data_IF_899872253263
#
_entry.id   IF_899872253263
#
_cell.length_a   1.000
_cell.length_b   1.000
_cell.length_c   1.000
_cell.angle_alpha   90.00
_cell.angle_beta   90.00
_cell.angle_gamma   90.00
#
_symmetry.space_group_name_H-M   'P 1'
#
loop_
_entity.id
_entity.type
_entity.pdbx_description
1 polymer ?
#
# COMPACT_ATOMS: atom_id res chain seq x y z
N UNK A 1 -7.37 -16.87 20.33
CA UNK A 1 -6.88 -15.70 19.62
C UNK A 1 -6.49 -15.96 18.42
N UNK A 2 -7.85 -15.65 17.39
CA UNK A 2 -6.96 -15.41 16.04
C UNK A 2 -6.17 -14.17 15.71
N UNK A 3 -5.12 -14.19 15.77
CA UNK A 3 -3.69 -13.61 15.25
C UNK A 3 -4.45 -12.78 13.95
N UNK A 4 -5.52 -11.89 13.56
CA UNK A 4 -5.62 -11.50 12.56
C UNK A 4 -4.74 -10.37 11.73
N UNK A 5 -3.63 -10.68 11.73
CA UNK A 5 -2.82 -10.59 10.56
C UNK A 5 -3.15 -10.06 9.61
N UNK A 6 -3.98 -9.19 9.22
CA UNK A 6 -4.27 -8.65 7.65
C UNK A 6 -2.53 -8.41 6.69
N UNK A 7 -2.68 -9.56 6.30
CA UNK A 7 -1.22 -10.03 5.55
C UNK A 7 -1.73 -8.48 4.10
N UNK A 8 -1.57 -7.55 4.45
CA UNK A 8 -1.80 -6.61 3.70
C UNK A 8 0.07 -6.74 2.86
N UNK A 9 -0.26 -8.02 1.64
CA UNK A 9 0.57 -8.30 0.87
C UNK A 9 0.43 -7.20 -0.35
N UNK A 10 1.68 -6.79 -0.69
CA UNK A 10 2.79 -5.58 -1.38
C UNK A 10 2.14 -6.57 -2.54
N UNK A 11 1.86 -5.42 -3.51
CA UNK A 11 1.11 -5.78 -5.00
C UNK A 11 2.34 -5.72 -5.48
N UNK A 12 2.40 -6.62 -6.50
CA UNK A 12 3.74 -6.68 -6.96
C UNK A 12 3.54 -6.63 -9.32
N UNK A 13 1.92 -5.72 -8.79
CA UNK A 13 2.06 -5.93 -10.73
C UNK A 13 0.92 -4.43 -10.45
N UNK A 14 1.56 -3.60 -11.59
CA UNK A 14 0.96 -2.44 -11.42
C UNK A 14 -0.53 -2.34 -11.85
N UNK A 15 -1.48 -3.21 -12.74
CA UNK A 15 -2.45 -3.52 -12.17
C UNK A 15 -3.30 -3.64 -10.73
N UNK A 16 -2.68 -4.78 -9.96
CA UNK A 16 -2.99 -4.81 -8.52
C UNK A 16 -2.85 -3.49 -7.62
N UNK A 17 -1.38 -3.13 -8.28
CA UNK A 17 -1.52 -1.56 -7.63
C UNK A 17 -2.72 -0.62 -7.50
N UNK A 18 -3.13 -0.26 -8.39
CA UNK A 18 -4.35 0.50 -9.19
C UNK A 18 -5.33 -0.08 -8.27
N UNK A 19 -5.43 -1.41 -8.19
CA UNK A 19 -6.72 -1.76 -7.69
C UNK A 19 -6.80 -1.66 -6.08
N UNK A 20 -5.29 -1.81 -5.23
CA UNK A 20 -5.34 -1.47 -4.01
C UNK A 20 -5.78 0.28 -3.51
N UNK A 21 -5.05 0.95 -4.64
CA UNK A 21 -5.55 2.26 -4.73
C UNK A 21 -6.72 2.52 -4.56
N UNK A 22 -7.52 2.31 -5.78
CA UNK A 22 -8.87 2.47 -5.19
C UNK A 22 -9.78 1.90 -4.32
N UNK A 23 -9.51 0.26 -3.68
CA UNK A 23 -10.10 0.54 -2.46
C UNK A 23 -9.79 1.12 -1.12
N UNK A 24 -8.54 1.59 -1.26
CA UNK A 24 -7.76 1.99 0.22
C UNK A 24 -7.62 3.69 0.00
N UNK A 25 -7.37 4.38 -1.22
CA UNK A 25 -7.52 5.84 -1.38
C UNK A 25 -7.85 6.56 -0.77
N UNK A 26 -9.43 6.12 -0.31
CA UNK A 26 -9.78 7.46 0.04
C UNK A 26 -9.59 7.59 2.12
N UNK A 27 -8.79 6.47 2.28
CA UNK A 27 -8.33 6.10 3.92
C UNK A 27 -7.62 7.23 3.95
N UNK A 28 -7.11 7.66 5.70
CA UNK A 28 -6.29 8.00 6.28
C UNK A 28 -5.01 7.73 5.69
N UNK A 29 -4.55 6.75 4.79
CA UNK A 29 -3.12 6.15 4.06
C UNK A 29 -3.62 6.43 2.84
N UNK A 30 -4.65 6.97 1.96
CA UNK A 30 -4.62 7.04 1.17
C UNK A 30 -3.71 7.58 0.04
N UNK A 31 -3.34 8.50 0.27
CA UNK A 31 -2.25 9.11 -0.43
C UNK A 31 -0.80 8.39 -0.46
N UNK A 32 -0.43 7.61 0.50
CA UNK A 32 0.87 6.62 0.24
C UNK A 32 0.27 5.85 -0.10
N UNK A 33 -0.62 5.12 -0.34
CA UNK A 33 -1.11 3.19 -1.79
C UNK A 33 -1.41 4.24 -2.90
N UNK A 34 -1.43 5.58 -3.36
CA UNK A 34 -1.87 6.41 -4.55
C UNK A 34 -0.48 6.14 -4.86
N UNK A 35 0.62 6.70 -4.02
CA UNK A 35 1.76 7.09 -4.67
C UNK A 35 2.53 5.90 -4.74
N UNK A 36 2.09 4.76 -4.44
CA UNK A 36 2.75 3.32 -4.61
C UNK A 36 2.13 2.83 -5.53
N UNK A 37 0.79 3.29 -6.19
CA UNK A 37 0.16 2.87 -7.29
C UNK A 37 0.82 3.40 -8.49
N UNK A 38 1.21 5.04 -8.62
CA UNK A 38 1.55 5.55 -9.74
C UNK A 38 2.89 5.15 -9.46
N UNK A 39 3.98 5.18 -8.45
CA UNK A 39 5.24 4.38 -8.94
C UNK A 39 5.63 2.78 -9.68
N UNK A 40 4.60 2.15 -9.14
CA UNK A 40 3.88 1.19 -9.71
C UNK A 40 3.32 1.08 -11.66
N UNK A 41 2.76 1.81 -11.99
CA UNK A 41 2.53 2.46 -13.58
C UNK A 41 3.77 2.72 -13.83
N UNK A 42 4.76 3.68 -13.36
CA UNK A 42 5.74 4.30 -13.92
C UNK A 42 6.79 2.98 -14.12
N UNK A 43 7.10 2.50 -13.17
CA UNK A 43 8.49 1.37 -12.89
C UNK A 43 8.02 -0.02 -13.25
N UNK A 44 6.68 -0.35 -14.02
CA UNK A 44 6.09 -1.62 -14.20
C UNK A 44 6.07 -2.70 -13.14
N UNK A 45 6.81 -4.01 -13.61
CA UNK A 45 7.19 -5.16 -12.24
C UNK A 45 8.48 -4.78 -11.30
N UNK A 46 9.16 -3.26 -11.25
CA UNK A 46 10.12 -3.15 -10.62
C UNK A 46 9.95 -3.02 -9.58
N UNK A 47 9.18 -3.53 -8.59
CA UNK A 47 8.52 -3.00 -7.45
C UNK A 47 9.50 -2.50 -6.32
N UNK A 48 10.91 -3.26 -6.31
CA UNK A 48 12.00 -2.65 -5.63
C UNK A 48 12.29 -0.85 -5.76
N UNK A 49 11.83 -0.27 -7.09
CA UNK A 49 12.27 0.93 -7.13
C UNK A 49 10.81 1.82 -6.16
N UNK A 50 9.83 0.92 -5.86
CA UNK A 50 8.73 1.65 -5.25
C UNK A 50 8.56 1.28 -3.48
N UNK A 51 9.62 0.50 -2.92
CA UNK A 51 9.23 -0.12 -2.12
C UNK A 51 9.14 1.05 -0.66
N UNK A 52 10.02 2.15 -0.76
CA UNK A 52 9.56 3.36 0.18
C UNK A 52 8.30 4.05 0.37
N UNK A 53 7.82 3.99 -0.79
CA UNK A 53 6.28 4.29 -0.86
C UNK A 53 5.06 3.14 -0.29
N UNK A 54 5.58 1.95 -0.40
CA UNK A 54 4.94 0.50 0.04
C UNK A 54 5.19 0.51 1.88
N UNK A 55 6.06 0.78 2.19
CA UNK A 55 6.96 0.79 3.47
C UNK A 55 5.73 2.23 4.52
N UNK A 56 5.95 3.16 3.62
CA UNK A 56 5.03 4.22 3.91
C UNK A 56 3.75 4.47 4.21
N UNK A 57 3.29 3.27 3.49
CA UNK A 57 1.79 3.06 3.49
C UNK A 57 1.48 2.15 4.69
N UNK A 58 2.31 0.88 4.54
CA UNK A 58 2.51 -0.19 5.85
C UNK A 58 2.39 0.84 7.41
N UNK A 59 3.92 1.54 7.56
CA UNK A 59 3.47 2.56 8.57
C UNK A 59 2.81 3.38 9.06
N UNK A 60 1.73 4.20 8.06
CA UNK A 60 0.28 4.98 8.25
C UNK A 60 -0.56 3.73 8.58
N UNK A 61 -0.71 2.71 8.11
CA UNK A 61 -1.81 2.00 8.95
C UNK A 61 -1.54 1.47 10.02
N UNK A 62 -0.12 0.92 10.54
CA UNK A 62 0.25 0.81 11.81
C UNK A 62 -0.24 2.12 12.88
N UNK A 63 0.34 2.99 12.18
CA UNK A 63 0.36 4.22 13.24
C UNK A 63 -1.25 4.40 13.55
N UNK A 64 -2.19 4.19 12.63
CA UNK A 64 -3.59 4.77 12.38
C UNK A 64 -4.43 3.30 13.38
N UNK A 65 -4.01 2.06 13.12
CA UNK A 65 -4.21 0.92 13.70
C UNK A 65 -4.03 1.07 15.41
N UNK A 66 -2.82 1.71 15.60
CA UNK A 66 -2.34 1.28 17.10
C UNK A 66 -3.18 2.74 17.73
N UNK A 67 -4.09 3.85 17.29
CA UNK A 67 -4.64 4.78 17.37
C UNK A 67 -6.33 4.50 17.56
N UNK A 68 -6.61 3.31 17.58
CA UNK A 68 -7.93 2.28 18.31
C UNK A 68 -7.88 2.61 19.67
#
# INVERSE_FOLDING_TARGET
MLLIFFDLRRPTEPAQAQAAAQQYGEGACGSQIKSYAKCMEVNGNNSQQCNWAWDMFQQCQQDTQGKA
#
